data_IF_332000009142
#
_entry.id   IF_332000009142
#
_cell.length_a   1.000
_cell.length_b   1.000
_cell.length_c   1.000
_cell.angle_alpha   90.00
_cell.angle_beta   90.00
_cell.angle_gamma   90.00
#
_symmetry.space_group_name_H-M   'P 1'
#
loop_
_entity.id
_entity.type
_entity.pdbx_description
1 polymer ?
#
# COMPACT_ATOMS: atom_id res chain seq x y z
N UNK A 1 16.00 -25.39 8.61
CA UNK A 1 14.78 -25.20 9.15
C UNK A 1 14.58 -22.83 8.78
N UNK A 2 15.40 -22.19 7.93
CA UNK A 2 15.30 -20.92 8.00
C UNK A 2 14.24 -20.77 6.61
N UNK A 3 14.92 -21.67 5.52
CA UNK A 3 14.20 -21.51 4.40
C UNK A 3 11.97 -21.88 4.80
N UNK A 4 12.16 -22.85 5.40
CA UNK A 4 10.50 -23.05 5.65
C UNK A 4 9.88 -22.16 6.73
N UNK A 5 10.50 -21.25 7.51
CA UNK A 5 10.29 -20.40 8.37
C UNK A 5 9.68 -19.26 7.05
N UNK A 6 10.44 -18.33 6.08
CA UNK A 6 10.85 -17.40 5.14
C UNK A 6 9.24 -17.94 4.46
N UNK A 7 9.20 -18.74 4.04
CA UNK A 7 7.65 -19.44 3.36
C UNK A 7 6.74 -18.77 3.69
N UNK A 8 6.77 -19.49 5.34
CA UNK A 8 5.49 -19.68 6.01
C UNK A 8 5.16 -18.30 6.60
N UNK A 9 6.56 -17.06 6.34
CA UNK A 9 6.11 -15.57 6.47
C UNK A 9 5.52 -15.03 5.69
N UNK A 10 6.04 -15.15 3.63
CA UNK A 10 6.12 -15.09 2.85
C UNK A 10 4.23 -15.11 2.46
N UNK A 11 3.87 -16.66 2.86
CA UNK A 11 2.53 -16.92 3.06
C UNK A 11 1.89 -15.51 3.68
N UNK A 12 1.77 -15.98 4.85
CA UNK A 12 1.30 -15.06 5.72
C UNK A 12 0.66 -13.53 5.39
N UNK A 13 2.01 -12.73 5.01
CA UNK A 13 2.08 -11.44 4.21
C UNK A 13 1.45 -11.42 3.45
N UNK A 14 0.88 -12.64 2.20
CA UNK A 14 0.65 -12.00 0.93
C UNK A 14 -0.96 -12.51 1.45
N UNK A 15 -1.46 -13.33 2.22
CA UNK A 15 -2.90 -13.73 2.60
C UNK A 15 -3.40 -12.58 3.48
N UNK A 16 -2.10 -11.58 4.29
CA UNK A 16 -2.75 -10.40 5.21
C UNK A 16 -2.74 -8.89 4.14
N UNK A 17 -1.88 -8.98 2.73
CA UNK A 17 -1.64 -8.10 1.98
C UNK A 17 -3.10 -7.90 1.59
N UNK A 18 -3.58 -9.22 0.72
CA UNK A 18 -4.94 -9.39 -0.16
C UNK A 18 -5.89 -8.90 0.68
N UNK A 19 -6.25 -9.65 2.21
CA UNK A 19 -7.03 -9.63 2.80
C UNK A 19 -7.53 -7.51 2.76
N UNK A 20 -6.06 -6.78 2.80
CA UNK A 20 -6.70 -5.54 3.11
C UNK A 20 -6.24 -5.11 1.78
N UNK A 21 -6.17 -5.21 1.09
CA UNK A 21 -6.17 -5.31 -0.65
C UNK A 21 -7.71 -4.79 -0.78
N UNK A 22 -8.39 -6.38 -0.61
CA UNK A 22 -10.36 -6.16 -0.79
C UNK A 22 -10.56 -5.16 0.66
N UNK A 23 -10.63 -4.91 1.57
CA UNK A 23 -11.09 -4.40 2.41
C UNK A 23 -11.00 -2.65 2.42
N UNK A 24 -9.99 -2.60 2.00
CA UNK A 24 -10.08 -0.46 1.49
C UNK A 24 -9.57 -0.51 0.14
N UNK A 25 -10.41 -1.30 -0.61
CA UNK A 25 -10.51 -1.32 -2.18
C UNK A 25 -11.47 -0.27 -2.08
N UNK A 26 -11.09 0.81 -2.83
CA UNK A 26 -12.08 1.96 -3.34
C UNK A 26 -12.11 3.15 -2.33
N UNK A 27 -11.61 2.73 -1.39
CA UNK A 27 -11.82 3.68 0.16
C UNK A 27 -10.30 4.38 0.18
N UNK A 28 -10.33 6.29 0.64
CA UNK A 28 -8.69 6.66 0.71
C UNK A 28 -8.76 6.27 1.90
N UNK A 29 -7.56 6.09 2.07
CA UNK A 29 -6.68 5.68 3.78
C UNK A 29 -6.13 6.81 4.37
N UNK A 30 -5.47 7.74 3.73
CA UNK A 30 -5.46 8.91 4.13
C UNK A 30 -4.91 10.62 3.13
N UNK A 31 -4.47 11.43 3.36
CA UNK A 31 -4.42 12.54 2.92
C UNK A 31 -2.87 12.84 2.91
N UNK A 32 -1.96 13.14 1.64
CA UNK A 32 -0.46 13.72 1.54
C UNK A 32 -1.09 15.20 1.84
N UNK A 33 0.41 15.50 2.33
CA UNK A 33 0.37 16.81 2.46
C UNK A 33 1.24 17.54 1.15
N UNK A 34 1.52 16.77 0.37
CA UNK A 34 1.71 17.47 -1.20
C UNK A 34 1.28 16.19 -2.05
N UNK A 35 0.96 16.61 -3.03
CA UNK A 35 0.99 16.81 -4.81
C UNK A 35 2.07 15.54 -4.52
N UNK A 36 1.47 14.23 -5.05
CA UNK A 36 2.50 13.40 -5.59
C UNK A 36 3.22 13.70 -6.90
N UNK A 37 4.20 13.29 -7.22
CA UNK A 37 4.64 13.24 -8.37
C UNK A 37 3.79 12.76 -9.97
N UNK A 38 4.07 13.21 -10.85
CA UNK A 38 3.15 12.52 -11.63
C UNK A 38 2.85 11.19 -11.76
N UNK A 39 4.81 10.91 -12.22
CA UNK A 39 5.34 9.50 -12.36
C UNK A 39 4.69 8.70 -10.69
N UNK A 40 4.55 8.94 -9.91
CA UNK A 40 3.80 7.97 -8.51
C UNK A 40 2.53 8.25 -8.25
N UNK A 41 2.11 9.35 -8.87
CA UNK A 41 0.51 9.47 -9.06
C UNK A 41 -0.23 8.08 -8.59
N UNK A 42 -0.06 7.85 -10.00
CA UNK A 42 -0.31 6.47 -10.80
C UNK A 42 -1.63 5.25 -9.49
N UNK A 43 0.42 5.03 -8.59
CA UNK A 43 0.19 4.22 -8.02
C UNK A 43 -0.32 4.61 -6.25
N UNK A 44 -0.55 6.23 -5.91
CA UNK A 44 -0.82 6.89 -4.77
C UNK A 44 -2.29 6.87 -5.17
N UNK A 45 -2.86 7.27 -6.02
CA UNK A 45 -4.20 6.55 -6.80
C UNK A 45 -4.98 5.61 -6.88
N UNK A 46 -3.79 4.65 -6.66
CA UNK A 46 -4.25 3.48 -7.52
C UNK A 46 -5.74 2.98 -6.14
N UNK A 47 -6.65 2.54 -7.79
CA UNK A 47 -8.42 1.93 -7.51
C UNK A 47 -8.89 2.75 -6.51
N UNK A 48 -8.59 4.38 -6.56
CA UNK A 48 -9.81 5.31 -5.70
C UNK A 48 -10.35 5.98 -6.37
N UNK A 49 -11.40 6.38 -6.10
CA UNK A 49 -12.81 6.89 -6.52
C UNK A 49 -12.33 8.19 -6.42
N UNK A 50 -12.56 9.71 -7.07
CA UNK A 50 -12.35 10.78 -7.30
C UNK A 50 -11.26 11.70 -8.11
N UNK A 51 -11.05 12.88 -8.26
CA UNK A 51 -9.55 13.46 -8.61
C UNK A 51 -8.80 14.33 -7.99
N UNK A 52 -8.99 14.01 -6.39
CA UNK A 52 -8.09 14.44 -5.79
C UNK A 52 -6.60 13.51 -5.11
N UNK A 53 -6.25 14.27 -6.08
CA UNK A 53 -4.42 13.37 -6.55
C UNK A 53 -3.58 13.55 -4.99
N UNK A 54 -3.88 14.00 -3.98
CA UNK A 54 -3.30 13.70 -2.73
C UNK A 54 -4.22 12.99 -1.71
N UNK A 55 -4.82 12.18 -2.53
CA UNK A 55 -5.59 10.94 -1.89
C UNK A 55 -4.77 9.49 -1.92
N UNK A 56 -4.54 9.30 -0.93
CA UNK A 56 -3.44 7.50 -1.04
C UNK A 56 -4.26 6.65 -0.72
N UNK A 57 -3.96 5.64 -1.69
CA UNK A 57 -4.82 3.95 -1.13
C UNK A 57 -4.04 2.98 -0.37
N UNK A 58 -4.36 2.45 0.40
CA UNK A 58 -3.68 1.62 1.59
C UNK A 58 -1.80 0.81 1.13
N UNK A 59 -2.22 0.60 -0.03
CA UNK A 59 -0.92 -0.38 -0.61
C UNK A 59 0.14 0.72 -0.66
N UNK A 60 -0.07 2.34 -1.70
CA UNK A 60 1.01 2.93 -1.43
C UNK A 60 1.26 3.27 0.05
N UNK A 61 0.42 3.74 1.14
CA UNK A 61 1.07 3.99 1.96
C UNK A 61 1.81 2.92 2.90
N UNK A 62 1.28 1.66 2.66
CA UNK A 62 1.92 0.17 2.98
C UNK A 62 3.83 0.28 2.67
N UNK A 63 4.18 0.39 1.14
CA UNK A 63 5.19 0.94 0.50
C UNK A 63 6.26 1.55 0.66
N UNK A 64 5.39 3.10 1.06
CA UNK A 64 5.83 4.55 1.65
C UNK A 64 6.53 3.87 3.06
N UNK A 65 5.80 3.40 3.69
CA UNK A 65 6.32 2.94 5.54
C UNK A 65 7.22 1.86 5.39
N UNK A 66 7.42 0.87 4.31
CA UNK A 66 8.04 -0.13 4.13
C UNK A 66 9.79 0.71 3.56
N UNK A 67 9.35 1.44 3.09
CA UNK A 67 10.77 1.96 2.66
C UNK A 67 11.27 2.97 3.59
N UNK A 68 10.12 3.52 4.21
CA UNK A 68 10.55 4.71 5.07
C UNK A 68 11.26 4.33 6.16
N UNK A 69 10.52 3.48 7.04
CA UNK A 69 10.68 3.12 8.49
C UNK A 69 11.36 1.79 8.07
N UNK A 70 12.11 1.32 7.19
CA UNK A 70 13.35 0.35 6.97
C UNK A 70 14.25 0.51 7.97
N UNK A 71 14.37 0.25 9.33
CA UNK A 71 15.89 -0.26 10.07
C UNK A 71 16.48 -1.70 9.54
#
# INVERSE_FOLDING_TARGET
VRMKSMFAIGFCFTALMGMFNSIFDGRVVAKLPFTPLSYIQGLSHRNLLGDDTTDCSFIFLYILCTMSIRQ
#
